data_IF_330034299381
#
_entry.id   IF_330034299381
#
_cell.length_a   1.000
_cell.length_b   1.000
_cell.length_c   1.000
_cell.angle_alpha   90.00
_cell.angle_beta   90.00
_cell.angle_gamma   90.00
#
_symmetry.space_group_name_H-M   'P 1'
#
loop_
_entity.id
_entity.type
_entity.pdbx_description
1 polymer ?
#
# COMPACT_ATOMS: atom_id res chain seq x y z
N UNK A 1 -26.82 50.82 43.97
CA UNK A 1 -25.99 50.86 43.48
C UNK A 1 -24.83 50.50 43.17
N UNK A 2 -25.20 49.00 43.99
CA UNK A 2 -23.73 47.86 43.65
C UNK A 2 -23.73 47.16 42.05
N UNK A 3 -24.67 46.91 41.95
CA UNK A 3 -24.88 46.44 40.65
C UNK A 3 -25.12 47.03 38.82
N UNK A 4 -25.11 47.96 39.08
CA UNK A 4 -24.95 49.06 38.06
C UNK A 4 -23.45 48.86 37.55
N UNK A 5 -22.57 49.21 38.22
CA UNK A 5 -20.87 49.16 38.14
C UNK A 5 -20.64 47.72 37.91
N UNK A 6 -20.82 46.70 38.05
CA UNK A 6 -20.71 45.42 37.54
C UNK A 6 -20.66 45.16 35.97
N UNK A 7 -22.23 45.89 35.96
CA UNK A 7 -22.55 45.48 34.37
C UNK A 7 -22.14 46.41 33.76
N UNK A 8 -21.15 47.90 33.84
CA UNK A 8 -20.44 48.66 33.13
C UNK A 8 -19.33 48.07 33.34
N UNK A 9 -18.65 47.61 34.26
CA UNK A 9 -17.32 46.64 34.37
C UNK A 9 -16.96 45.80 33.11
N UNK A 10 -18.33 45.10 33.25
CA UNK A 10 -18.56 43.33 32.13
C UNK A 10 -18.31 44.27 30.79
N UNK A 11 -18.95 45.25 30.72
CA UNK A 11 -19.04 46.23 29.02
C UNK A 11 -17.71 46.86 28.48
N UNK A 12 -17.54 47.40 29.60
CA UNK A 12 -15.79 47.56 29.40
C UNK A 12 -14.89 46.45 29.10
N UNK A 13 -15.01 45.76 29.76
CA UNK A 13 -14.32 44.28 29.36
C UNK A 13 -14.19 43.85 28.14
N UNK A 14 -15.39 43.56 27.57
CA UNK A 14 -15.86 43.13 26.41
C UNK A 14 -15.16 43.76 25.31
N UNK A 15 -15.66 45.66 25.59
CA UNK A 15 -14.99 46.67 24.61
C UNK A 15 -13.79 46.72 23.97
N UNK A 16 -12.97 46.51 25.32
CA UNK A 16 -11.53 46.64 25.25
C UNK A 16 -11.18 44.93 24.82
N UNK A 17 -11.70 43.36 24.80
CA UNK A 17 -11.36 42.19 24.20
C UNK A 17 -11.48 42.66 22.45
N UNK A 18 -13.11 43.26 22.13
CA UNK A 18 -13.28 43.89 20.65
C UNK A 18 -11.72 44.30 20.34
N UNK A 19 -11.66 45.59 21.10
CA UNK A 19 -10.97 46.15 19.98
C UNK A 19 -9.58 45.77 19.93
N UNK A 20 -8.77 45.04 21.05
CA UNK A 20 -8.15 43.49 20.89
C UNK A 20 -7.81 42.64 19.95
N UNK A 21 -9.32 42.41 19.72
CA UNK A 21 -9.71 41.67 18.26
C UNK A 21 -9.52 41.95 17.09
N UNK A 22 -10.08 42.96 16.63
CA UNK A 22 -10.07 43.90 15.73
C UNK A 22 -8.63 44.33 15.53
N UNK A 23 -7.79 44.78 16.23
CA UNK A 23 -6.53 45.26 16.44
C UNK A 23 -5.44 43.81 16.06
N UNK A 24 -5.73 42.89 16.30
CA UNK A 24 -4.99 41.60 16.25
C UNK A 24 -5.26 40.97 14.33
N UNK A 25 -6.77 40.86 14.31
CA UNK A 25 -7.30 40.71 12.75
C UNK A 25 -6.64 41.78 11.85
N UNK A 26 -6.88 43.37 12.55
CA UNK A 26 -6.04 44.13 11.22
C UNK A 26 -4.27 44.02 10.88
N UNK A 27 -3.83 43.91 12.20
CA UNK A 27 -2.48 43.57 12.02
C UNK A 27 -2.01 42.28 11.36
N UNK A 28 -2.77 41.29 11.75
CA UNK A 28 -2.59 39.98 10.88
C UNK A 28 -2.70 39.83 9.38
N UNK A 29 -4.19 40.83 9.09
CA UNK A 29 -4.48 41.48 7.61
C UNK A 29 -3.12 42.10 6.92
N UNK A 30 -2.67 43.04 7.82
CA UNK A 30 -1.70 43.90 7.02
C UNK A 30 0.12 43.47 7.31
N UNK A 31 0.31 41.88 7.44
CA UNK A 31 1.54 41.41 7.32
C UNK A 31 1.35 40.00 6.29
N UNK A 32 0.90 40.56 5.62
CA UNK A 32 0.15 39.68 4.29
C UNK A 32 2.05 38.91 3.96
N UNK A 33 1.43 37.86 4.03
CA UNK A 33 2.49 36.84 3.50
C UNK A 33 1.93 35.81 2.76
N UNK A 34 1.86 36.04 1.83
CA UNK A 34 1.03 34.80 0.77
C UNK A 34 1.59 33.61 0.73
N UNK A 35 1.07 32.59 1.91
CA UNK A 35 1.41 31.18 1.88
C UNK A 35 -0.08 30.63 1.82
N UNK A 36 -0.51 29.68 0.71
CA UNK A 36 -1.32 28.50 0.29
C UNK A 36 -1.17 27.55 0.75
N UNK A 37 -0.24 27.23 1.18
CA UNK A 37 1.07 26.16 1.16
C UNK A 37 0.79 26.09 3.09
N UNK A 38 0.93 26.54 3.94
CA UNK A 38 0.57 26.22 5.81
C UNK A 38 -0.82 25.92 6.03
N UNK A 39 -2.10 26.41 5.42
CA UNK A 39 -3.09 25.71 5.51
C UNK A 39 -3.55 24.64 4.93
N UNK A 40 -3.58 23.93 4.11
CA UNK A 40 -3.37 22.38 3.46
C UNK A 40 -2.50 21.75 4.27
N UNK A 41 -1.06 22.09 4.59
CA UNK A 41 -0.64 21.09 5.71
C UNK A 41 -1.62 20.95 7.31
N UNK A 42 -1.86 21.96 7.16
CA UNK A 42 -2.56 21.56 8.63
C UNK A 42 -4.00 20.95 8.52
N UNK A 43 -4.36 20.96 7.82
CA UNK A 43 -5.95 20.61 7.38
C UNK A 43 -5.39 19.00 7.50
N UNK A 44 -4.66 19.04 6.32
CA UNK A 44 -3.73 17.02 5.92
C UNK A 44 -3.83 16.44 7.30
N UNK A 45 -2.61 17.21 8.29
CA UNK A 45 -2.40 16.71 9.47
C UNK A 45 -3.29 16.61 10.55
N UNK A 46 -4.61 17.24 10.87
CA UNK A 46 -5.89 17.07 11.16
C UNK A 46 -6.41 16.51 10.94
N UNK A 47 -6.93 15.92 9.36
CA UNK A 47 -7.13 14.72 8.72
C UNK A 47 -6.45 13.41 8.97
N UNK A 48 -5.60 13.04 9.32
CA UNK A 48 -4.62 12.04 9.66
C UNK A 48 -4.80 11.30 11.11
N UNK A 49 -4.87 12.93 11.92
CA UNK A 49 -4.80 12.33 13.57
C UNK A 49 -6.28 11.97 13.67
N UNK A 50 -7.70 12.44 13.19
CA UNK A 50 -8.98 11.95 12.81
C UNK A 50 -9.29 10.75 12.60
N UNK A 51 -8.57 10.45 11.25
CA UNK A 51 -8.52 8.90 10.35
C UNK A 51 -8.00 8.01 11.69
N UNK A 52 -7.23 8.30 12.41
CA UNK A 52 -6.46 7.39 13.60
C UNK A 52 -7.75 7.19 14.60
N UNK A 53 -8.77 8.24 14.89
CA UNK A 53 -9.80 8.25 16.02
C UNK A 53 -10.60 7.73 15.46
N UNK A 54 -10.93 7.32 14.23
CA UNK A 54 -12.13 6.34 13.81
C UNK A 54 -11.99 5.04 13.35
N UNK A 55 -12.65 3.75 14.57
CA UNK A 55 -12.28 2.90 14.94
C UNK A 55 -12.40 2.40 13.78
N UNK A 56 -11.65 1.30 13.31
CA UNK A 56 -11.91 0.23 11.81
C UNK A 56 -13.59 -0.53 11.71
N UNK A 57 -14.18 0.08 10.68
CA UNK A 57 -15.57 0.33 11.04
C UNK A 57 -15.03 -1.74 10.27
N UNK A 58 -16.07 -2.34 10.74
CA UNK A 58 -16.46 -3.88 10.92
C UNK A 58 -16.30 -3.98 9.57
N UNK A 59 -16.08 -4.99 8.80
CA UNK A 59 -16.89 -5.52 7.14
C UNK A 59 -17.91 -5.53 7.17
N UNK A 60 -18.80 -5.72 6.25
CA UNK A 60 -20.09 -5.60 5.98
C UNK A 60 -20.24 -6.97 5.09
N UNK A 61 -19.24 -8.20 5.07
CA UNK A 61 -19.26 -9.24 4.91
C UNK A 61 -19.64 -10.71 5.81
N UNK A 62 -20.38 -11.66 5.47
CA UNK A 62 -21.19 -12.31 5.99
C UNK A 62 -20.19 -12.79 7.30
N UNK A 63 -18.53 -13.18 7.74
CA UNK A 63 -17.41 -13.19 8.06
C UNK A 63 -16.45 -11.78 7.81
N UNK A 64 -15.71 -11.91 8.54
CA UNK A 64 -14.54 -10.62 8.29
C UNK A 64 -13.15 -11.05 9.06
N UNK A 65 -12.52 -11.60 8.25
CA UNK A 65 -11.07 -11.72 8.31
C UNK A 65 -10.12 -11.10 9.79
N UNK A 66 -10.50 -9.97 9.82
CA UNK A 66 -9.86 -8.72 11.19
C UNK A 66 -11.23 -9.27 12.65
N UNK A 67 -11.58 -10.21 12.17
CA UNK A 67 -12.63 -9.95 13.50
C UNK A 67 -11.90 -11.18 14.52
N UNK A 68 -11.70 -10.48 15.95
CA UNK A 68 -11.01 -10.49 17.00
C UNK A 68 -11.69 -11.43 17.53
N UNK A 69 -11.46 -12.91 18.53
CA UNK A 69 -12.03 -13.30 18.98
C UNK A 69 -12.53 -14.82 18.65
N UNK A 70 -12.79 -14.98 17.27
CA UNK A 70 -12.92 -15.81 16.84
C UNK A 70 -11.88 -17.49 16.80
N UNK A 71 -10.57 -17.17 16.69
CA UNK A 71 -9.85 -18.03 16.80
C UNK A 71 -8.63 -17.79 17.81
N UNK A 72 -7.93 -17.98 19.06
CA UNK A 72 -7.06 -17.43 19.85
C UNK A 72 -5.65 -17.79 18.80
N UNK A 73 -5.44 -18.85 18.22
CA UNK A 73 -4.77 -19.41 17.33
C UNK A 73 -4.27 -18.04 16.16
N UNK A 74 -5.76 -17.77 15.63
CA UNK A 74 -5.52 -16.72 14.18
C UNK A 74 -5.23 -15.45 15.06
N UNK A 75 -5.70 -14.93 16.17
CA UNK A 75 -5.38 -13.83 16.44
C UNK A 75 -4.14 -13.21 16.99
N UNK A 76 -3.17 -14.34 17.37
CA UNK A 76 -1.67 -14.55 17.39
C UNK A 76 -1.21 -14.20 16.71
N UNK A 77 -0.87 -14.87 15.44
CA UNK A 77 -0.81 -14.27 14.02
C UNK A 77 -0.94 -13.07 13.27
N UNK A 78 -2.27 -13.19 13.40
CA UNK A 78 -2.82 -11.65 12.38
C UNK A 78 -2.33 -10.35 12.86
N UNK A 79 -1.56 -9.57 12.22
CA UNK A 79 -1.43 -8.54 12.74
C UNK A 79 -2.18 -7.53 11.45
N UNK A 80 -3.00 -6.79 12.14
CA UNK A 80 -3.74 -5.68 11.47
C UNK A 80 -3.33 -4.67 11.04
N UNK A 81 -1.83 -4.04 11.57
CA UNK A 81 -1.23 -2.74 11.32
C UNK A 81 -0.24 -3.18 10.07
N UNK A 82 0.26 -4.56 10.05
CA UNK A 82 0.82 -4.65 8.76
C UNK A 82 0.48 -4.11 7.10
N UNK A 83 1.33 -3.61 6.60
CA UNK A 83 1.02 -3.17 5.50
C UNK A 83 2.25 -3.64 4.47
N UNK A 84 1.23 -4.45 3.41
CA UNK A 84 1.59 -5.66 1.98
C UNK A 84 2.19 -5.31 0.96
N UNK A 85 1.99 -3.52 0.98
CA UNK A 85 2.55 -3.32 0.04
C UNK A 85 3.98 -1.99 0.17
N UNK A 86 5.16 -2.07 -0.96
CA UNK A 86 6.04 -1.40 -0.47
C UNK A 86 6.03 0.18 -0.72
N UNK A 87 5.95 1.38 -0.47
CA UNK A 87 5.95 2.86 -0.27
C UNK A 87 7.20 3.71 -0.08
N UNK A 88 7.13 4.72 -0.63
CA UNK A 88 7.98 5.67 -0.22
C UNK A 88 7.97 5.41 1.30
N UNK A 89 7.19 5.54 1.97
CA UNK A 89 6.90 5.87 3.38
C UNK A 89 7.30 4.94 4.35
N UNK A 90 7.32 3.46 3.99
CA UNK A 90 7.56 2.32 4.40
C UNK A 90 8.31 1.59 4.13
N UNK A 91 9.38 1.89 3.39
CA UNK A 91 10.61 1.24 2.77
C UNK A 91 12.08 0.94 3.89
N UNK A 92 11.78 1.87 4.39
CA UNK A 92 12.86 1.67 5.81
C UNK A 92 12.67 0.57 6.38
N UNK A 93 13.51 -0.78 6.41
CA UNK A 93 13.55 -1.97 7.38
C UNK A 93 14.68 -1.76 8.41
N UNK A 94 14.06 -2.60 9.38
CA UNK A 94 15.26 -2.97 10.72
C UNK A 94 15.77 -3.72 9.94
N UNK A 95 16.98 -3.60 10.90
CA UNK A 95 18.58 -4.30 10.40
C UNK A 95 17.94 -5.56 10.32
N UNK A 96 17.41 -6.43 11.58
CA UNK A 96 17.51 -7.68 11.05
C UNK A 96 16.78 -8.45 9.85
N UNK A 97 15.27 -7.70 9.78
CA UNK A 97 14.85 -8.14 8.87
C UNK A 97 15.62 -8.07 7.74
N UNK A 98 16.13 -6.91 7.07
CA UNK A 98 17.03 -6.46 6.05
C UNK A 98 18.19 -7.48 6.04
N UNK A 99 18.92 -8.13 6.49
CA UNK A 99 19.97 -9.33 7.30
C UNK A 99 18.89 -10.56 6.85
N UNK A 100 17.89 -10.79 7.17
CA UNK A 100 17.19 -11.73 7.01
C UNK A 100 16.66 -12.24 5.86
N UNK A 101 16.71 -10.93 5.45
CA UNK A 101 16.52 -11.20 3.39
C UNK A 101 17.20 -11.23 2.93
N UNK A 102 18.21 -10.56 2.67
CA UNK A 102 19.58 -10.74 2.09
C UNK A 102 20.21 -12.00 2.02
N UNK A 103 20.29 -12.73 3.11
CA UNK A 103 20.50 -14.73 3.06
C UNK A 103 19.25 -15.74 2.25
N UNK A 104 18.26 -14.71 1.63
CA UNK A 104 17.51 -15.66 1.25
C UNK A 104 17.90 -16.22 -0.01
N UNK A 105 19.00 -15.24 -0.86
CA UNK A 105 19.31 -15.07 -2.22
C UNK A 105 20.63 -15.46 -2.53
N UNK A 106 21.19 -14.40 -1.14
CA UNK A 106 22.54 -14.39 -0.69
C UNK A 106 23.20 -13.80 -1.99
N UNK A 107 22.70 -13.12 -2.74
CA UNK A 107 23.05 -12.19 -3.75
C UNK A 107 25.26 -11.56 -2.89
N UNK A 108 25.83 -11.95 -4.02
CA UNK A 108 27.69 -11.78 -3.61
C UNK A 108 27.57 -10.26 -3.25
N UNK A 109 27.33 -8.79 -3.65
CA UNK A 109 27.83 -7.45 -3.89
C UNK A 109 26.35 -6.72 -4.13
N UNK A 110 25.32 -6.61 -3.26
CA UNK A 110 23.81 -6.15 -3.51
C UNK A 110 24.70 -4.88 -3.52
N UNK A 111 23.49 -3.84 -4.51
CA UNK A 111 23.45 -2.71 -4.24
C UNK A 111 23.03 -2.01 -2.93
N UNK A 112 23.04 -0.45 -2.54
CA UNK A 112 22.45 -0.01 -1.32
C UNK A 112 20.96 -0.04 -1.52
N UNK A 113 20.20 -0.52 -0.66
CA UNK A 113 18.55 -0.93 -1.04
C UNK A 113 17.75 0.48 -0.70
N UNK A 114 18.22 1.39 -0.07
CA UNK A 114 18.03 2.62 0.38
C UNK A 114 18.02 3.20 -1.45
N UNK A 115 18.85 3.30 -2.21
CA UNK A 115 19.25 4.11 -3.27
C UNK A 115 18.63 3.27 -4.14
N UNK A 116 18.22 2.08 -4.30
CA UNK A 116 17.36 1.07 -5.26
C UNK A 116 15.55 1.73 -5.28
N UNK A 117 15.46 1.59 -4.22
CA UNK A 117 14.29 2.38 -3.66
C UNK A 117 13.87 3.28 -4.12
N UNK A 118 14.46 4.48 -3.96
CA UNK A 118 14.54 5.79 -4.29
C UNK A 118 14.27 6.25 -6.07
N UNK A 119 15.63 4.82 -6.53
CA UNK A 119 15.24 5.01 -7.88
C UNK A 119 13.98 3.99 -8.37
N UNK A 120 13.67 2.82 -7.63
CA UNK A 120 12.49 2.41 -8.54
C UNK A 120 11.35 3.17 -8.56
N UNK A 121 10.96 3.89 -6.91
CA UNK A 121 9.93 4.63 -7.23
C UNK A 121 9.73 6.47 -7.87
N UNK A 122 10.92 6.63 -8.73
CA UNK A 122 10.76 7.35 -9.62
C UNK A 122 10.42 6.98 -11.09
N UNK A 123 10.33 5.63 -11.04
CA UNK A 123 9.75 4.87 -12.48
C UNK A 123 8.13 4.41 -11.59
N UNK A 124 8.12 4.15 -10.59
CA UNK A 124 6.70 3.10 -10.44
C UNK A 124 6.07 3.96 -9.31
N UNK A 125 4.78 4.28 -9.07
CA UNK A 125 4.17 5.04 -8.17
C UNK A 125 4.73 4.46 -6.66
N UNK A 126 4.99 5.41 -6.09
CA UNK A 126 5.14 5.03 -4.34
C UNK A 126 4.94 5.48 -3.29
N UNK A 127 3.59 5.79 -3.88
CA UNK A 127 2.43 6.73 -2.62
C UNK A 127 0.87 5.83 -3.07
N UNK A 128 0.92 4.49 -3.55
CA UNK A 128 0.10 3.83 -3.23
C UNK A 128 -0.73 3.36 -1.87
N UNK A 129 -1.79 3.18 -1.42
CA UNK A 129 -2.61 2.93 -0.47
C UNK A 129 -2.27 1.70 -0.33
N UNK A 130 -1.26 0.97 1.32
CA UNK A 130 -0.55 -0.27 1.22
C UNK A 130 -1.66 -1.42 1.20
N UNK A 131 -2.89 -0.79 1.66
CA UNK A 131 -4.34 -2.07 1.80
C UNK A 131 -5.38 -1.75 0.56
N UNK A 132 -4.85 -1.39 -0.78
CA UNK A 132 -5.16 -0.96 -2.09
C UNK A 132 -6.92 -0.49 -1.81
N UNK A 133 -6.91 0.91 -1.22
CA UNK A 133 -7.95 1.07 -0.37
C UNK A 133 -9.39 0.28 0.12
N UNK A 134 -8.96 -0.77 0.81
CA UNK A 134 -9.97 -0.94 1.74
C UNK A 134 -11.13 -0.39 2.35
N UNK A 135 -10.63 0.48 2.76
CA UNK A 135 -11.30 1.39 3.49
C UNK A 135 -12.79 1.97 2.91
N UNK A 136 -12.86 2.28 1.36
CA UNK A 136 -13.86 2.63 0.45
C UNK A 136 -15.07 1.44 0.48
N UNK A 137 -14.10 0.07 0.58
CA UNK A 137 -15.66 -0.67 0.34
C UNK A 137 -15.90 -1.50 1.19
N UNK A 138 -17.21 -1.25 1.62
CA UNK A 138 -18.18 -2.01 3.01
C UNK A 138 -17.48 -3.71 2.89
N UNK A 139 -17.20 -4.05 1.75
CA UNK A 139 -17.09 -5.70 1.63
C UNK A 139 -16.52 -6.42 0.46
N UNK A 140 -15.06 -6.29 0.75
CA UNK A 140 -13.86 -7.17 -0.74
C UNK A 140 -14.31 -8.25 -0.45
N UNK A 141 -14.32 -8.81 -1.50
CA UNK A 141 -14.57 -10.57 -2.05
C UNK A 141 -13.15 -10.86 -3.00
N UNK A 142 -12.64 -11.52 -2.25
CA UNK A 142 -10.81 -12.22 -3.17
C UNK A 142 -10.81 -13.37 -2.86
N UNK A 143 -10.69 -13.94 -4.74
CA UNK A 143 -10.05 -15.57 -5.15
C UNK A 143 -8.38 -15.17 -5.26
N UNK A 144 -7.83 -16.08 -4.71
CA UNK A 144 -6.69 -16.36 -4.59
C UNK A 144 -6.63 -17.85 -5.33
N UNK A 145 -6.48 -17.41 -6.27
CA UNK A 145 -5.96 -18.88 -7.60
C UNK A 145 -4.33 -19.19 -7.59
N UNK A 146 -3.99 -20.26 -7.00
CA UNK A 146 -3.11 -20.95 -7.36
C UNK A 146 -2.84 -21.68 -8.43
N UNK A 147 -1.41 -22.49 -8.83
CA UNK A 147 -1.10 -23.63 -10.15
C UNK A 147 -0.91 -25.07 -9.42
N UNK A 148 -2.17 -25.63 -9.26
CA UNK A 148 -2.47 -27.09 -9.10
C UNK A 148 -3.25 -27.63 -9.80
N UNK A 149 -3.10 -28.69 -10.29
CA UNK A 149 -3.84 -29.20 -11.63
C UNK A 149 -4.96 -29.84 -11.10
N UNK A 150 -5.23 -29.60 -9.42
CA UNK A 150 -6.44 -30.03 -9.28
C UNK A 150 -7.56 -29.52 -9.48
N UNK A 151 -7.31 -27.94 -10.04
CA UNK A 151 -8.54 -26.84 -10.98
C UNK A 151 -8.95 -27.58 -12.41
N UNK A 152 -8.12 -28.24 -12.54
CA UNK A 152 -8.69 -28.76 -14.10
C UNK A 152 -9.65 -30.03 -13.90
N UNK A 153 -10.69 -29.62 -14.47
CA UNK A 153 -12.39 -30.23 -14.96
C UNK A 153 -12.78 -29.53 -13.42
N UNK A 154 -12.43 -28.48 -12.74
CA UNK A 154 -13.38 -28.06 -11.38
C UNK A 154 -14.22 -27.14 -11.79
N UNK A 155 -14.73 -27.17 -13.06
CA UNK A 155 -14.97 -25.91 -13.50
C UNK A 155 -15.33 -24.46 -12.64
N UNK A 156 -14.64 -24.39 -11.67
CA UNK A 156 -14.61 -23.13 -10.59
C UNK A 156 -14.66 -21.35 -11.44
N UNK A 157 -14.58 -21.67 -12.96
CA UNK A 157 -13.99 -20.35 -13.27
C UNK A 157 -15.23 -19.32 -12.97
N UNK A 158 -16.69 -19.43 -13.43
CA UNK A 158 -17.50 -18.81 -13.24
C UNK A 158 -17.63 -18.08 -11.55
N UNK A 159 -17.73 -18.80 -10.24
CA UNK A 159 -17.25 -18.55 -8.84
C UNK A 159 -16.47 -17.93 -8.81
N UNK A 160 -14.80 -18.17 -9.27
CA UNK A 160 -13.57 -17.48 -9.07
C UNK A 160 -13.95 -15.71 -9.80
N UNK A 161 -14.39 -15.71 -11.08
CA UNK A 161 -14.88 -14.18 -11.72
C UNK A 161 -15.80 -13.66 -11.06
N UNK A 162 -16.59 -13.72 -10.21
CA UNK A 162 -17.19 -13.72 -9.69
C UNK A 162 -16.83 -12.67 -8.22
N UNK A 163 -15.40 -12.22 -7.97
CA UNK A 163 -15.18 -12.00 -6.82
C UNK A 163 -14.65 -10.46 -6.94
N UNK A 164 -14.17 -9.74 -6.16
CA UNK A 164 -13.93 -8.25 -6.62
C UNK A 164 -12.47 -8.25 -7.21
N UNK A 165 -11.70 -9.11 -6.34
CA UNK A 165 -10.35 -9.37 -6.71
C UNK A 165 -9.81 -10.48 -6.97
N UNK A 166 -9.33 -10.91 -7.98
CA UNK A 166 -8.62 -11.95 -8.39
C UNK A 166 -7.26 -12.40 -8.72
N UNK A 167 -6.47 -12.43 -7.62
CA UNK A 167 -5.06 -12.83 -7.67
C UNK A 167 -4.68 -13.91 -8.41
N UNK A 168 -3.60 -13.67 -8.92
CA UNK A 168 -2.68 -15.01 -9.93
C UNK A 168 -1.52 -14.78 -9.03
N UNK A 169 -0.53 -15.93 -9.58
CA UNK A 169 0.65 -16.21 -9.42
C UNK A 169 1.51 -16.85 -10.46
N UNK A 170 2.95 -16.20 -10.70
CA UNK A 170 3.89 -16.84 -11.74
C UNK A 170 3.34 -16.92 -13.04
N UNK A 171 3.54 -18.42 -13.80
CA UNK A 171 3.67 -17.93 -15.42
C UNK A 171 2.22 -18.53 -15.36
N UNK A 172 1.01 -18.88 -14.74
CA UNK A 172 0.07 -19.36 -14.75
C UNK A 172 -1.10 -18.68 -15.65
N UNK A 173 -1.37 -19.78 -17.40
CA UNK A 173 -2.65 -19.15 -17.95
C UNK A 173 -3.81 -18.97 -17.52
N UNK A 174 -4.44 -18.33 -18.22
CA UNK A 174 -5.93 -18.50 -18.36
C UNK A 174 -6.82 -18.74 -19.62
N UNK A 175 -5.79 -18.65 -20.40
CA UNK A 175 -6.79 -18.95 -22.23
C UNK A 175 -6.13 -20.50 -22.06
N UNK A 176 -7.79 -21.17 -22.27
CA UNK A 176 -7.99 -22.19 -22.89
C UNK A 176 -8.05 -22.80 -21.28
N UNK A 177 -8.50 -22.06 -20.39
CA UNK A 177 -8.74 -22.81 -18.70
C UNK A 177 -9.86 -21.99 -18.39
N UNK A 178 -10.36 -20.97 -19.23
CA UNK A 178 -11.02 -20.15 -18.03
C UNK A 178 -12.06 -20.77 -17.58
N UNK A 179 -13.17 -22.15 -18.45
CA UNK A 179 -14.30 -22.98 -17.41
C UNK A 179 -13.65 -23.44 -16.00
N UNK A 180 -12.09 -23.45 -15.52
CA UNK A 180 -11.85 -23.97 -14.17
C UNK A 180 -11.18 -23.03 -13.14
N UNK A 181 -10.68 -22.26 -14.37
CA UNK A 181 -9.37 -21.26 -13.50
C UNK A 181 -10.27 -19.66 -13.42
N UNK A 182 -11.38 -19.69 -14.49
CA UNK A 182 -11.84 -17.71 -14.88
C UNK A 182 -11.08 -17.04 -15.60
N UNK A 183 -10.89 -16.01 -16.40
CA UNK A 183 -10.53 -15.25 -16.73
C UNK A 183 -10.19 -13.60 -16.24
N UNK A 184 -10.82 -13.35 -15.43
CA UNK A 184 -10.87 -12.40 -14.98
C UNK A 184 -9.28 -12.42 -14.01
N UNK A 185 -8.82 -11.34 -13.75
CA UNK A 185 -7.62 -10.99 -13.33
C UNK A 185 -7.30 -9.43 -12.79
N UNK A 186 -7.49 -9.28 -11.58
CA UNK A 186 -6.66 -8.17 -11.15
C UNK A 186 -5.64 -7.52 -10.68
N UNK A 187 -5.09 -8.71 -9.75
CA UNK A 187 -3.14 -8.68 -9.53
C UNK A 187 -3.30 -10.19 -9.74
N UNK A 188 -1.16 -9.18 -10.28
CA UNK A 188 -0.86 -10.57 -10.42
C UNK A 188 0.76 -10.75 -10.01
N UNK A 189 0.49 -11.98 -9.02
CA UNK A 189 2.20 -11.68 -8.18
C UNK A 189 3.31 -12.42 -8.92
N UNK A 190 4.24 -11.32 -9.22
CA UNK A 190 5.72 -12.14 -10.09
C UNK A 190 6.94 -12.03 -9.54
N UNK A 191 7.58 -12.55 -10.09
CA UNK A 191 9.32 -12.23 -9.86
C UNK A 191 10.01 -12.43 -11.49
N UNK A 192 11.24 -12.01 -11.09
CA UNK A 192 11.98 -11.55 -12.66
C UNK A 192 12.01 -13.13 -13.79
N UNK A 193 12.17 -14.56 -12.25
CA UNK A 193 12.23 -15.37 -13.12
C UNK A 193 11.23 -16.03 -13.30
N UNK A 194 10.05 -15.96 -12.48
CA UNK A 194 8.27 -16.48 -13.31
C UNK A 194 7.55 -15.42 -13.43
N UNK A 195 7.94 -14.71 -14.52
CA UNK A 195 6.96 -13.28 -15.51
C UNK A 195 6.72 -13.66 -16.27
N UNK A 196 5.14 -13.50 -16.37
CA UNK A 196 4.50 -13.73 -18.40
C UNK A 196 4.08 -12.09 -18.81
N UNK A 197 4.07 -12.15 -19.49
CA UNK A 197 2.97 -10.72 -20.11
C UNK A 197 1.96 -10.62 -19.50
N UNK A 198 1.35 -9.85 -19.24
CA UNK A 198 -0.05 -9.17 -18.28
C UNK A 198 -0.79 -9.27 -19.42
N UNK A 199 -2.13 -8.80 -18.89
CA UNK A 199 -3.30 -7.61 -19.46
C UNK A 199 -2.85 -6.47 -18.91
N UNK A 200 -3.29 -5.39 -20.17
CA UNK A 200 -3.29 -4.09 -19.86
C UNK A 200 -3.79 -3.26 -18.60
N UNK A 201 -4.91 -4.22 -17.81
CA UNK A 201 -5.86 -3.46 -16.75
C UNK A 201 -5.16 -4.62 -15.52
N UNK A 202 -3.90 -5.39 -15.88
CA UNK A 202 -3.71 -6.37 -14.49
C UNK A 202 -2.91 -5.53 -14.09
N UNK A 203 -3.00 -5.55 -12.04
CA UNK A 203 -1.95 -4.45 -11.18
C UNK A 203 -0.99 -5.81 -11.51
N UNK A 204 0.35 -5.48 -11.92
CA UNK A 204 1.71 -6.60 -11.59
C UNK A 204 1.91 -6.03 -10.04
N UNK A 205 2.23 -6.90 -8.88
CA UNK A 205 2.50 -6.74 -7.98
C UNK A 205 3.85 -7.67 -8.02
N UNK A 206 5.02 -7.13 -7.69
CA UNK A 206 6.65 -8.12 -7.44
C UNK A 206 6.72 -8.17 -6.00
N UNK A 207 6.78 -9.88 -6.08
CA UNK A 207 7.71 -9.97 -5.01
C UNK A 207 9.51 -10.23 -4.74
N UNK A 208 9.98 -9.24 -4.20
CA UNK A 208 11.21 -8.96 -4.70
C UNK A 208 11.90 -10.18 -3.33
N UNK A 209 12.74 -11.15 -3.81
CA UNK A 209 13.41 -12.01 -3.03
C UNK A 209 15.12 -11.47 -2.88
N UNK A 210 15.18 -10.25 -3.53
CA UNK A 210 17.05 -9.68 -4.01
C UNK A 210 16.91 -8.32 -4.17
N UNK A 211 17.62 -7.61 -4.10
CA UNK A 211 18.06 -6.36 -4.45
C UNK A 211 17.46 -6.19 -6.03
N UNK A 212 18.43 -7.39 -6.48
CA UNK A 212 18.52 -7.51 -8.37
C UNK A 212 16.92 -6.97 -8.61
N UNK A 213 15.89 -8.31 -8.00
CA UNK A 213 14.17 -7.72 -8.17
C UNK A 213 13.84 -6.55 -8.50
N UNK A 214 14.38 -5.66 -7.48
CA UNK A 214 13.76 -4.24 -7.54
C UNK A 214 14.27 -3.34 -8.61
N UNK A 215 15.77 -3.48 -9.00
CA UNK A 215 16.00 -3.11 -10.39
C UNK A 215 16.06 -3.81 -11.16
N UNK A 216 15.63 -4.99 -12.17
CA UNK A 216 15.06 -5.87 -12.86
C UNK A 216 13.51 -4.75 -13.50
N UNK A 217 12.27 -4.77 -12.37
CA UNK A 217 11.92 -3.01 -12.65
C UNK A 217 12.25 -2.31 -13.06
N UNK A 218 12.81 -1.54 -12.81
CA UNK A 218 13.63 -0.30 -13.28
C UNK A 218 13.98 -0.41 -14.47
N UNK A 219 15.24 -1.80 -14.60
CA UNK A 219 15.49 -1.93 -16.35
C UNK A 219 14.85 -2.33 -17.21
N UNK A 220 13.68 -3.66 -16.78
CA UNK A 220 12.73 -3.89 -17.61
C UNK A 220 11.67 -2.81 -18.55
N UNK A 221 10.99 -1.90 -17.66
CA UNK A 221 9.93 -1.22 -17.90
C UNK A 221 11.23 0.22 -18.17
N UNK A 222 12.23 0.24 -18.70
CA UNK A 222 12.80 1.45 -19.11
C UNK A 222 14.36 0.88 -20.27
N UNK A 223 15.00 0.53 -19.91
CA UNK A 223 16.45 0.69 -20.77
C UNK A 223 16.66 -0.98 -21.14
N UNK A 224 15.92 -2.11 -20.55
CA UNK A 224 16.30 -3.56 -20.86
C UNK A 224 17.65 -4.07 -20.55
N UNK A 225 18.34 -3.51 -19.85
CA UNK A 225 20.20 -3.82 -19.61
C UNK A 225 20.04 -5.21 -18.64
N UNK A 226 18.89 -5.59 -17.73
CA UNK A 226 19.55 -6.99 -17.19
C UNK A 226 18.30 -7.86 -17.90
N UNK A 227 19.10 -8.76 -18.10
CA UNK A 227 18.83 -9.73 -19.13
C UNK A 227 19.05 -11.65 -17.89
N UNK A 228 19.72 -11.90 -17.20
CA UNK A 228 20.06 -12.46 -16.69
C UNK A 228 20.32 -12.12 -14.77
N UNK A 229 19.64 -13.39 -14.04
CA UNK A 229 19.89 -13.22 -12.58
C UNK A 229 20.79 -14.54 -11.97
N UNK A 230 20.11 -15.76 -11.73
CA UNK A 230 20.82 -16.84 -11.70
C UNK A 230 20.29 -17.71 -12.61
N UNK A 231 19.05 -17.60 -13.35
CA UNK A 231 18.43 -17.68 -14.93
C UNK A 231 18.30 -16.24 -16.12
N UNK A 232 17.82 -16.86 -17.09
CA UNK A 232 17.32 -16.11 -18.18
C UNK A 232 16.09 -15.12 -17.83
N UNK A 233 16.31 -13.92 -17.47
CA UNK A 233 14.87 -13.14 -17.26
C UNK A 233 14.57 -12.32 -18.37
N UNK A 234 13.44 -11.65 -19.03
CA UNK A 234 13.03 -10.81 -19.41
C UNK A 234 13.34 -9.43 -19.84
N UNK A 235 14.12 -9.41 -20.63
CA UNK A 235 15.23 -8.01 -20.80
C UNK A 235 13.96 -6.74 -20.91
N UNK A 236 12.69 -6.92 -21.26
CA UNK A 236 11.96 -5.91 -21.33
C UNK A 236 10.10 -6.62 -21.00
N UNK A 237 9.08 -5.82 -20.64
CA UNK A 237 7.95 -6.52 -20.18
C UNK A 237 7.39 -5.21 -20.96
N UNK A 238 5.65 -5.27 -21.24
CA UNK A 238 4.71 -4.25 -21.56
C UNK A 238 4.09 -3.69 -20.51
N UNK A 239 4.12 -4.21 -18.94
CA UNK A 239 3.41 -4.00 -17.84
C UNK A 239 3.71 -2.03 -18.48
N UNK A 240 2.78 -1.53 -17.76
CA UNK A 240 2.88 0.18 -17.94
C UNK A 240 3.47 0.35 -16.44
N UNK A 241 4.08 1.27 -16.31
CA UNK A 241 4.83 1.37 -15.29
C UNK A 241 3.75 2.02 -14.02
N UNK A 242 3.02 2.72 -14.31
CA UNK A 242 1.63 3.06 -13.00
C UNK A 242 0.87 2.04 -12.86
N UNK A 243 1.38 0.44 -13.34
CA UNK A 243 0.30 -0.65 -13.05
C UNK A 243 1.28 -1.86 -12.01
N UNK A 244 2.39 -1.50 -11.67
CA UNK A 244 3.49 -1.85 -11.10
C UNK A 244 3.31 -1.87 -9.65
N UNK A 245 3.35 -2.63 -8.62
CA UNK A 245 3.92 -1.81 -7.45
C UNK A 245 4.38 -3.20 -6.87
N UNK A 246 5.38 -2.89 -5.55
CA UNK A 246 6.11 -4.20 -4.80
C UNK A 246 5.12 -4.52 -3.70
N UNK A 247 5.85 -5.70 -3.58
CA UNK A 247 5.17 -5.86 -2.14
C UNK A 247 6.49 -5.72 -1.24
N UNK A 248 5.89 -5.20 0.40
CA UNK A 248 6.89 -5.25 1.33
C UNK A 248 7.16 -6.51 1.56
N UNK A 249 7.82 -7.51 0.96
CA UNK A 249 8.35 -8.65 0.68
C UNK A 249 9.20 -8.72 2.08
N UNK A 250 10.06 -8.12 2.27
CA UNK A 250 11.22 -9.05 3.61
C UNK A 250 10.38 -8.52 4.77
N UNK A 251 9.87 -7.34 5.07
CA UNK A 251 9.11 -7.56 6.69
C UNK A 251 7.98 -8.15 6.27
N UNK A 252 7.24 -8.49 5.42
CA UNK A 252 6.03 -9.57 5.25
C UNK A 252 6.12 -10.50 5.33
N UNK A 253 7.44 -11.13 4.70
CA UNK A 253 7.65 -12.39 5.06
C UNK A 253 8.65 -12.69 6.11
N UNK A 254 9.46 -12.13 6.68
CA UNK A 254 10.10 -12.46 8.51
C UNK A 254 8.76 -12.66 9.03
N UNK A 255 7.92 -11.12 9.13
CA UNK A 255 6.30 -11.40 10.07
C UNK A 255 5.86 -12.78 9.44
N UNK A 256 5.43 -13.45 8.40
CA UNK A 256 4.88 -14.62 7.80
C UNK A 256 5.99 -15.85 8.80
N UNK A 257 7.01 -15.96 8.18
CA UNK A 257 7.65 -17.23 8.46
C UNK A 257 8.30 -17.44 10.02
N UNK A 258 8.15 -16.01 11.00
CA UNK A 258 8.62 -16.23 12.03
C UNK A 258 7.41 -16.63 13.09
N UNK A 259 6.31 -17.28 12.32
CA UNK A 259 4.97 -17.30 12.64
C UNK A 259 5.02 -18.89 12.43
N UNK A 260 5.79 -19.33 11.56
CA UNK A 260 5.55 -20.78 10.99
C UNK A 260 6.15 -21.79 11.95
#
# INVERSE_FOLDING_TARGET
MMNMRKRTLKWLTFLVLLVFLTSFVLNYSSTGLHAPWFSKQMVLGFSDNLRKLIKAQPCTCTRCISQGKVSYWFDQRFNKTMQPLLTARNALMDEDTYQWWLRLQRERKPNNLSDTVKELFRVVPGNVDPVLDKRLVGCRRCAVVGNSGNLKDSSYGRDIDSHDFVVRMNRAPTVGFEADVGSRTTHHLVYPESFRELGENVSMVLVPFKTTDLQWVISATTTGTITHTYVPVPPKIKVKQEKVSASLGPSHFADFFSKI
#
